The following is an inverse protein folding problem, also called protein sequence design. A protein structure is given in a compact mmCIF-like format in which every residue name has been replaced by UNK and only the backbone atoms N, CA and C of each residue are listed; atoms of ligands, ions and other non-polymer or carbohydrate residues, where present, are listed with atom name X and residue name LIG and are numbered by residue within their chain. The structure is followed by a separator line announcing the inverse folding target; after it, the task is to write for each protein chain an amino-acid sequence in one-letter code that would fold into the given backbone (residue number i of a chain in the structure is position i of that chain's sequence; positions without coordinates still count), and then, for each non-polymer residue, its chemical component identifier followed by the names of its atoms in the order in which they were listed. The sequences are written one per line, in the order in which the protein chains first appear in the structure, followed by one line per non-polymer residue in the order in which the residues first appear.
data_IF_282018480235
#
_entry.id   IF_282018480235
#
_cell.length_a   1.000
_cell.length_b   1.000
_cell.length_c   1.000
_cell.angle_alpha   90.00
_cell.angle_beta   90.00
_cell.angle_gamma   90.00
#
_symmetry.space_group_name_H-M   'P 1'
#
loop_
_entity.id
_entity.type
_entity.pdbx_description
1 polymer ?
#
# COMPACT_ATOMS: atom_id res chain seq x y z
N UNK A 1 8.84 -12.22 7.70
CA UNK A 1 8.86 -11.73 6.79
C UNK A 1 7.80 -11.63 5.35
N UNK A 2 6.98 -10.95 5.37
CA UNK A 2 6.40 -11.35 3.96
C UNK A 2 6.35 -10.94 2.52
N UNK A 3 6.68 -11.86 1.70
CA UNK A 3 6.58 -11.87 0.34
C UNK A 3 5.93 -12.00 -0.60
N UNK A 4 6.03 -10.64 -0.81
CA UNK A 4 4.67 -10.47 -2.03
C UNK A 4 4.51 -11.11 -3.13
N UNK A 5 5.78 -11.92 -3.58
CA UNK A 5 5.80 -12.76 -4.46
C UNK A 5 5.13 -14.00 -4.17
N UNK A 6 5.27 -14.53 -3.01
CA UNK A 6 4.74 -16.11 -2.68
C UNK A 6 3.19 -15.65 -1.83
N UNK A 7 2.97 -14.71 -0.99
CA UNK A 7 1.84 -14.28 -1.10
C UNK A 7 0.99 -14.16 -2.26
N UNK A 8 0.86 -13.57 -3.25
CA UNK A 8 0.78 -13.71 -4.25
C UNK A 8 0.04 -15.42 -5.07
N UNK A 9 1.26 -16.23 -5.46
CA UNK A 9 1.30 -17.22 -5.91
C UNK A 9 0.19 -18.37 -4.50
N UNK A 10 0.29 -18.17 -3.47
CA UNK A 10 -0.26 -18.88 -2.44
C UNK A 10 -1.88 -18.35 -2.33
N UNK A 11 -2.14 -16.93 -3.06
CA UNK A 11 -3.45 -16.56 -2.92
C UNK A 11 -3.95 -16.74 -4.50
N UNK A 12 -3.67 -17.29 -5.66
CA UNK A 12 -3.82 -17.52 -6.84
C UNK A 12 -4.64 -19.15 -6.59
N UNK A 13 -3.39 -19.74 -5.75
CA UNK A 13 -3.59 -21.17 -5.81
C UNK A 13 -4.94 -21.43 -4.96
N UNK A 14 -4.90 -20.76 -4.04
CA UNK A 14 -6.21 -21.26 -3.17
C UNK A 14 -7.89 -20.58 -3.37
N UNK A 15 -7.63 -19.87 -4.38
CA UNK A 15 -8.73 -18.63 -4.90
C UNK A 15 -9.24 -19.57 -6.27
N UNK A 16 -8.10 -20.44 -6.68
CA UNK A 16 -8.60 -21.06 -8.06
C UNK A 16 -10.03 -21.94 -8.21
N UNK A 17 -10.21 -22.57 -7.42
CA UNK A 17 -11.78 -23.46 -7.62
C UNK A 17 -13.11 -21.80 -7.40
N UNK A 18 -12.49 -20.80 -7.25
CA UNK A 18 -13.96 -19.60 -7.39
C UNK A 18 -13.39 -18.84 -9.04
N UNK A 19 -12.64 -19.28 -9.60
CA UNK A 19 -12.29 -18.38 -10.47
C UNK A 19 -12.49 -19.43 -12.30
N UNK A 20 -14.19 -19.58 -11.90
CA UNK A 20 -14.78 -19.57 -13.09
C UNK A 20 -14.82 -18.77 -14.68
N UNK A 21 -14.99 -19.53 -15.41
CA UNK A 21 -15.09 -18.69 -16.47
C UNK A 21 -16.40 -17.80 -16.38
N UNK A 22 -17.56 -18.59 -16.29
CA UNK A 22 -18.54 -17.85 -16.28
C UNK A 22 -18.80 -15.96 -15.25
N UNK A 23 -17.95 -16.49 -13.92
CA UNK A 23 -17.72 -15.45 -12.96
C UNK A 23 -16.49 -14.07 -13.90
N UNK A 24 -15.41 -14.14 -15.05
CA UNK A 24 -15.50 -13.27 -15.83
C UNK A 24 -14.50 -12.29 -15.44
N UNK A 25 -13.47 -13.06 -14.48
CA UNK A 25 -12.69 -12.02 -14.20
C UNK A 25 -11.42 -13.05 -13.86
N UNK A 26 -10.67 -12.31 -15.18
CA UNK A 26 -8.93 -12.46 -15.69
C UNK A 26 -8.46 -11.25 -14.15
N UNK A 27 -9.01 -11.02 -13.27
CA UNK A 27 -8.45 -10.46 -12.25
C UNK A 27 -7.95 -11.16 -11.43
N UNK A 28 -7.09 -10.30 -10.99
CA UNK A 28 -5.69 -10.93 -9.59
C UNK A 28 -6.39 -11.03 -8.43
N UNK A 29 -7.46 -10.10 -8.30
CA UNK A 29 -8.02 -9.89 -6.98
C UNK A 29 -9.66 -10.25 -6.90
N UNK A 30 -9.95 -10.92 -5.98
CA UNK A 30 -11.75 -11.41 -6.43
C UNK A 30 -12.42 -11.18 -5.18
N UNK A 31 -13.67 -11.28 -5.05
CA UNK A 31 -14.13 -11.40 -3.82
C UNK A 31 -14.83 -12.71 -3.33
N UNK A 32 -14.50 -12.49 -1.75
CA UNK A 32 -15.11 -14.02 -1.33
C UNK A 32 -16.06 -14.00 -1.03
N UNK A 33 -17.02 -13.12 -1.42
CA UNK A 33 -18.69 -13.17 -1.38
C UNK A 33 -19.09 -13.77 -2.41
N UNK A 34 -19.69 -15.01 -2.84
CA UNK A 34 -20.50 -15.12 -4.13
C UNK A 34 -21.35 -14.25 -4.60
N UNK A 35 -20.83 -13.48 -5.93
CA UNK A 35 -20.70 -15.22 -7.38
C UNK A 35 -19.31 -15.04 -7.82
N UNK A 36 -18.42 -14.44 -6.24
CA UNK A 36 -16.64 -13.88 -6.39
C UNK A 36 -16.29 -13.41 -7.99
N UNK A 37 -17.35 -12.50 -7.88
CA UNK A 37 -16.52 -11.48 -8.94
C UNK A 37 -15.78 -10.44 -8.78
N UNK A 38 -14.76 -9.90 -9.62
CA UNK A 38 -13.69 -8.84 -9.29
C UNK A 38 -13.83 -7.29 -8.16
N UNK A 39 -13.02 -7.63 -7.52
CA UNK A 39 -13.13 -6.41 -6.28
C UNK A 39 -13.28 -5.28 -6.89
N UNK A 40 -13.86 -4.09 -6.38
CA UNK A 40 -13.65 -2.87 -7.27
C UNK A 40 -12.26 -1.72 -5.67
N UNK A 41 -11.93 -1.20 -6.60
CA UNK A 41 -10.98 -0.12 -6.11
C UNK A 41 -11.50 0.49 -4.68
N UNK A 42 -12.29 0.80 -4.65
CA UNK A 42 -13.24 0.91 -3.53
C UNK A 42 -13.00 -0.12 -1.95
N UNK A 43 -13.16 -1.49 -2.43
CA UNK A 43 -12.79 -2.46 -1.74
C UNK A 43 -11.53 -2.81 -1.27
N UNK A 44 -11.18 -2.64 -2.13
CA UNK A 44 -9.32 -2.63 -1.63
C UNK A 44 -8.83 -1.42 -1.24
N UNK A 45 -9.58 -0.22 -1.10
CA UNK A 45 -8.76 0.84 -0.43
C UNK A 45 -9.14 0.44 1.14
N UNK A 46 -10.54 -0.09 0.92
CA UNK A 46 -11.41 -0.42 2.47
C UNK A 46 -9.96 -1.61 3.20
N UNK A 47 -9.81 -2.40 2.37
CA UNK A 47 -8.59 -3.47 3.17
C UNK A 47 -7.59 -2.64 3.60
N UNK A 48 -7.01 -2.34 2.59
CA UNK A 48 -6.04 -1.18 3.05
C UNK A 48 -6.27 -0.16 4.32
N UNK A 49 -7.23 0.17 4.43
CA UNK A 49 -7.28 0.93 5.80
C UNK A 49 -7.22 -0.05 6.81
N UNK A 50 -8.15 -0.87 6.94
CA UNK A 50 -8.00 -2.06 7.87
C UNK A 50 -6.66 -2.25 8.31
N UNK A 51 -5.97 -2.57 7.13
CA UNK A 51 -4.57 -3.05 7.50
C UNK A 51 -3.64 -1.82 8.41
N UNK A 52 -4.23 -0.28 7.97
CA UNK A 52 -2.98 0.68 8.53
C UNK A 52 -3.71 0.91 9.73
N UNK A 53 -4.95 0.50 10.11
CA UNK A 53 -5.70 0.58 11.64
C UNK A 53 -5.39 -0.46 12.14
N UNK A 54 -5.53 -1.86 11.98
CA UNK A 54 -4.22 -2.86 12.61
C UNK A 54 -3.14 -2.40 12.80
N UNK A 55 -2.54 -2.02 11.89
CA UNK A 55 -1.26 -1.73 12.11
C UNK A 55 -0.70 -0.24 12.99
N UNK A 56 -2.05 -0.12 14.12
CA UNK A 56 -1.92 1.28 14.93
C UNK A 56 -1.79 2.65 14.12
N UNK A 57 -2.14 2.67 12.66
CA UNK A 57 -2.15 4.24 11.91
C UNK A 57 -3.23 4.99 11.97
N UNK A 58 -3.11 5.72 12.49
CA UNK A 58 -4.51 6.50 12.47
C UNK A 58 -4.74 6.96 10.95
N UNK A 59 -6.06 6.19 11.04
CA UNK A 59 -6.79 6.19 10.11
C UNK A 59 -7.75 7.07 9.45
N UNK A 60 -8.10 7.82 10.55
CA UNK A 60 -7.99 9.38 10.29
C UNK A 60 -7.47 10.52 9.40
N UNK A 61 -6.15 10.39 9.52
CA UNK A 61 -5.06 11.05 8.66
C UNK A 61 -4.62 10.28 7.60
N UNK A 62 -4.00 8.87 7.62
CA UNK A 62 -3.94 8.38 6.56
C UNK A 62 -5.06 7.13 6.09
N UNK A 63 -4.53 7.52 4.64
CA UNK A 63 -5.82 6.42 3.53
C UNK A 63 -5.13 5.80 2.94
N UNK A 64 -5.59 4.86 2.06
CA UNK A 64 -5.19 3.99 1.34
C UNK A 64 -4.20 4.72 0.37
N UNK A 65 -4.35 6.35 0.02
CA UNK A 65 -3.77 6.94 -1.30
C UNK A 65 -2.51 6.89 -0.40
N UNK A 66 -2.25 6.99 0.39
CA UNK A 66 -0.92 7.84 1.21
C UNK A 66 0.01 6.44 0.99
N UNK A 67 0.24 5.31 1.18
CA UNK A 67 0.54 4.35 1.02
C UNK A 67 1.80 4.56 -0.04
N UNK A 68 0.97 5.15 -1.25
CA UNK A 68 2.43 5.07 -2.15
C UNK A 68 3.58 6.22 -2.23
N UNK A 69 2.45 7.15 -1.25
CA UNK A 69 3.63 8.47 -1.28
C UNK A 69 4.70 8.00 -0.27
N UNK A 70 3.85 7.15 1.19
CA UNK A 70 5.14 7.08 2.20
C UNK A 70 6.05 5.66 1.57
N UNK A 71 5.89 5.10 0.78
CA UNK A 71 6.91 4.25 0.13
C UNK A 71 8.07 5.02 -0.66
N UNK A 72 7.70 5.84 -1.37
CA UNK A 72 8.62 6.52 -2.40
C UNK A 72 8.82 7.69 -1.51
N UNK A 73 8.71 8.43 -0.39
CA UNK A 73 9.25 9.33 0.23
C UNK A 73 10.48 8.16 1.51
N UNK A 74 9.85 7.56 1.81
CA UNK A 74 10.82 6.21 1.96
C UNK A 74 12.22 5.61 1.57
N UNK A 75 11.82 5.43 0.34
CA UNK A 75 12.78 5.18 -1.14
C UNK A 75 14.10 6.42 -0.89
N UNK A 76 13.34 7.34 -1.39
CA UNK A 76 14.14 8.86 -1.25
C UNK A 76 14.87 9.10 0.47
N UNK A 77 14.46 8.68 1.25
CA UNK A 77 15.33 8.82 2.67
C UNK A 77 16.09 8.04 2.73
N UNK A 78 16.27 7.14 1.92
CA UNK A 78 17.03 5.54 1.87
C UNK A 78 18.15 5.66 0.52
N UNK A 79 18.18 6.85 0.57
CA UNK A 79 19.15 7.50 -0.60
C UNK A 79 18.61 6.97 -2.23
N UNK A 80 17.83 5.86 -2.44
CA UNK A 80 17.40 5.62 -3.77
C UNK A 80 17.73 6.71 -4.86
N UNK A 81 17.74 6.81 -5.35
CA UNK A 81 18.18 8.05 -6.84
C UNK A 81 17.15 7.94 -7.20
N UNK A 82 16.28 9.75 -7.45
CA UNK A 82 15.05 10.40 -8.07
C UNK A 82 14.67 9.15 -8.96
N UNK A 83 15.24 9.33 -9.91
CA UNK A 83 15.33 8.53 -11.27
C UNK A 83 14.72 7.11 -11.27
N UNK A 84 15.22 6.62 -10.30
CA UNK A 84 14.61 5.00 -10.18
C UNK A 84 13.36 4.93 -9.17
N UNK A 85 13.20 5.76 -8.61
CA UNK A 85 12.23 6.00 -7.63
C UNK A 85 11.04 6.31 -8.81
N UNK A 86 11.25 7.31 -9.60
CA UNK A 86 10.25 7.76 -10.64
C UNK A 86 10.19 6.24 -11.95
N UNK A 87 10.98 5.81 -12.13
CA UNK A 87 10.62 4.45 -12.94
C UNK A 87 9.95 3.67 -12.39
N UNK A 88 10.32 3.03 -10.94
CA UNK A 88 9.60 2.61 -10.55
C UNK A 88 8.16 2.47 -10.29
N UNK A 89 7.87 3.96 -9.78
CA UNK A 89 6.65 4.65 -9.38
C UNK A 89 5.54 4.84 -10.31
N UNK A 90 6.54 4.69 -11.84
CA UNK A 90 5.31 5.53 -13.36
C UNK A 90 5.47 7.08 -13.04
N UNK A 91 6.14 7.77 -12.57
CA UNK A 91 5.84 9.28 -12.97
C UNK A 91 7.41 9.73 -14.02
N UNK A 92 6.30 10.22 -14.74
CA UNK A 92 7.16 11.16 -15.69
C UNK A 92 7.81 12.65 -15.59
N UNK A 93 7.20 13.30 -14.51
CA UNK A 93 8.06 14.52 -13.95
C UNK A 93 8.17 14.62 -12.51
N UNK A 94 9.60 14.75 -11.73
CA UNK A 94 10.24 15.31 -10.52
C UNK A 94 9.24 16.05 -10.18
N UNK A 95 8.80 17.40 -10.71
CA UNK A 95 8.01 18.03 -9.99
C UNK A 95 6.57 17.33 -9.02
N UNK A 96 6.21 16.44 -10.10
CA UNK A 96 5.16 15.76 -9.91
C UNK A 96 5.32 15.27 -8.47
N UNK A 97 6.67 14.36 -8.41
CA UNK A 97 6.85 13.49 -7.19
C UNK A 97 7.14 14.27 -6.34
N UNK A 98 7.86 15.71 -6.21
CA UNK A 98 7.99 16.35 -5.01
C UNK A 98 6.93 17.26 -4.71
N UNK A 99 6.21 17.28 -5.58
CA UNK A 99 4.83 18.17 -4.88
C UNK A 99 3.86 17.31 -4.27
N UNK A 100 3.55 15.88 -4.80
CA UNK A 100 2.38 14.89 -4.94
C UNK A 100 2.64 14.08 -3.40
N UNK A 101 3.89 13.39 -3.81
CA UNK A 101 4.51 12.23 -3.04
C UNK A 101 5.81 12.08 -2.15
N UNK A 102 6.34 13.16 -2.42
CA UNK A 102 7.70 13.18 -1.58
C UNK A 102 7.06 14.02 -0.50
N UNK A 103 6.78 13.25 0.93
CA UNK A 103 6.23 13.70 2.31
C UNK A 103 7.49 13.92 3.12
N UNK A 104 7.68 14.91 4.04
CA UNK A 104 8.04 14.74 5.15
C UNK A 104 7.67 13.68 5.83
N UNK A 105 9.03 12.72 6.31
CA UNK A 105 9.18 11.36 7.60
C UNK A 105 9.60 12.96 8.67
N UNK A 106 8.54 12.47 9.57
CA UNK A 106 8.59 13.27 10.79
C UNK A 106 9.44 11.85 11.56
N UNK A 107 10.46 12.08 12.13
CA UNK A 107 10.70 11.44 13.05
C UNK A 107 10.19 11.63 14.79
N UNK A 108 9.85 11.04 15.17
CA UNK A 108 9.15 11.00 16.23
C UNK A 108 9.94 11.37 17.63
N UNK A 109 10.61 12.52 17.70
CA UNK A 109 11.12 13.08 18.84
C UNK A 109 9.82 13.85 19.49
N UNK A 110 9.57 12.68 20.16
CA UNK A 110 8.41 13.30 21.05
C UNK A 110 9.35 13.54 23.04
N UNK A 111 9.87 14.54 22.52
CA UNK A 111 11.26 15.59 23.59
C UNK A 111 10.37 15.13 25.26
N UNK A 112 8.92 15.34 25.24
CA UNK A 112 8.50 15.00 26.70
C UNK A 112 8.12 13.31 27.23
N UNK A 113 7.82 12.53 25.93
CA UNK A 113 8.12 10.83 26.49
C UNK A 113 9.74 10.54 27.03
N UNK A 114 10.68 11.27 26.33
CA UNK A 114 12.12 10.89 26.89
C UNK A 114 12.23 11.42 28.05
N UNK A 115 11.57 12.82 28.42
CA UNK A 115 11.81 13.17 29.60
C UNK A 115 10.98 12.85 30.74
N UNK A 116 10.08 11.79 30.41
CA UNK A 116 9.20 11.06 31.62
C UNK A 116 9.95 9.42 32.18
N UNK A 117 10.56 9.38 30.95
CA UNK A 117 10.63 7.57 31.16
C UNK A 117 12.13 7.42 31.15
N UNK A 118 12.43 8.53 31.31
CA UNK A 118 14.42 8.80 32.03
C UNK A 118 14.41 8.58 33.50
#
# INVERSE_FOLDING_TARGET
MLCVCETLKFYIAQTERLRSVENGSESLLISFVKHHKKVSKDTIARWIRSVLHLSGIDTAKYSAGNVRSAAASKAKAMNVSIMHIMAKAGWSREATFAKYYDKEIVSGHDTFQEAVLM
#
